data_IF_067926825101
#
_entry.id   IF_067926825101
#
_cell.length_a   1.000
_cell.length_b   1.000
_cell.length_c   1.000
_cell.angle_alpha   90.00
_cell.angle_beta   90.00
_cell.angle_gamma   90.00
#
_symmetry.space_group_name_H-M   'P 1'
#
loop_
_entity.id
_entity.type
_entity.pdbx_description
1 polymer ?
#
# COMPACT_ATOMS: atom_id res chain seq x y z
N UNK A 1 -12.14 -19.22 -19.63
CA UNK A 1 -11.36 -18.52 -18.56
C UNK A 1 -12.11 -17.12 -18.85
N UNK A 2 -12.62 -16.69 -17.16
CA UNK A 2 -13.14 -15.31 -17.22
C UNK A 2 -11.67 -13.77 -17.24
N UNK A 3 -11.42 -12.96 -18.42
CA UNK A 3 -10.92 -12.17 -18.68
C UNK A 3 -11.03 -11.25 -17.57
N UNK A 4 -11.03 -11.47 -16.14
CA UNK A 4 -11.06 -10.61 -15.24
C UNK A 4 -9.99 -10.55 -14.21
N UNK A 5 -8.62 -9.84 -14.64
CA UNK A 5 -7.16 -10.28 -13.81
C UNK A 5 -6.59 -8.79 -13.46
N UNK A 6 -5.81 -8.70 -12.51
CA UNK A 6 -4.99 -7.46 -12.45
C UNK A 6 -4.00 -7.99 -13.27
N UNK A 7 -3.30 -6.58 -13.77
CA UNK A 7 -2.30 -6.34 -15.03
C UNK A 7 -1.49 -5.59 -14.37
N UNK A 8 -0.59 -5.92 -13.97
CA UNK A 8 0.94 -4.66 -13.64
C UNK A 8 1.53 -4.50 -15.16
N UNK A 9 1.55 -3.67 -15.51
CA UNK A 9 2.23 -2.61 -16.94
C UNK A 9 3.47 -1.90 -16.32
N UNK A 10 4.38 -2.18 -16.02
CA UNK A 10 6.06 -1.72 -15.55
C UNK A 10 6.51 -0.97 -16.67
N UNK A 11 6.91 0.08 -16.53
CA UNK A 11 7.51 1.62 -17.26
C UNK A 11 8.85 1.43 -16.44
N UNK A 12 9.55 1.27 -17.31
CA UNK A 12 10.91 1.18 -17.33
C UNK A 12 11.40 2.72 -17.83
N UNK A 13 12.05 3.09 -16.38
CA UNK A 13 13.33 4.16 -16.83
C UNK A 13 14.40 3.58 -16.51
N UNK A 14 15.20 3.34 -17.55
CA UNK A 14 17.03 3.01 -17.43
C UNK A 14 17.43 4.08 -18.75
N UNK A 15 17.34 5.14 -18.52
CA UNK A 15 18.28 5.78 -18.64
C UNK A 15 19.79 6.08 -18.55
N UNK A 16 20.17 5.56 -16.76
CA UNK A 16 21.61 5.02 -16.32
C UNK A 16 21.95 3.73 -16.84
N UNK A 17 21.40 3.10 -17.33
CA UNK A 17 21.22 1.70 -18.10
C UNK A 17 22.08 0.95 -16.80
N UNK A 18 21.31 1.02 -15.50
CA UNK A 18 21.40 0.38 -14.84
C UNK A 18 20.28 -1.44 -14.16
N UNK A 19 19.16 -1.27 -14.70
CA UNK A 19 18.46 -2.34 -15.58
C UNK A 19 19.33 -3.21 -16.35
N UNK A 20 19.45 -3.97 -15.86
CA UNK A 20 19.64 -5.22 -16.67
C UNK A 20 18.90 -6.17 -16.71
N UNK A 21 19.45 -7.32 -17.76
CA UNK A 21 17.76 -8.21 -18.18
C UNK A 21 17.47 -9.13 -16.28
N UNK A 22 18.38 -9.27 -15.64
CA UNK A 22 18.03 -9.93 -14.36
C UNK A 22 17.40 -8.96 -13.62
N UNK A 23 17.66 -7.44 -13.66
CA UNK A 23 16.95 -6.77 -12.95
C UNK A 23 15.37 -6.49 -13.37
N UNK A 24 15.06 -6.99 -14.99
CA UNK A 24 13.89 -6.71 -15.36
C UNK A 24 13.20 -7.86 -15.10
N UNK A 25 13.92 -9.29 -15.39
CA UNK A 25 13.38 -10.38 -14.83
C UNK A 25 12.95 -10.74 -13.64
N UNK A 26 13.54 -10.03 -12.75
CA UNK A 26 12.95 -9.85 -11.13
C UNK A 26 11.65 -9.32 -10.88
N UNK A 27 11.71 -7.55 -11.48
CA UNK A 27 10.32 -6.98 -11.02
C UNK A 27 8.98 -7.44 -11.64
N UNK A 28 9.64 -8.37 -13.10
CA UNK A 28 8.69 -8.79 -13.68
C UNK A 28 7.84 -10.31 -13.65
N UNK A 29 9.05 -10.96 -12.40
CA UNK A 29 8.53 -12.18 -11.71
C UNK A 29 7.55 -11.84 -10.32
N UNK A 30 7.98 -10.62 -9.82
CA UNK A 30 7.37 -10.13 -8.65
C UNK A 30 5.97 -9.44 -8.82
N UNK A 31 6.09 -8.95 -10.47
CA UNK A 31 4.38 -8.65 -11.05
C UNK A 31 3.51 -9.70 -11.08
N UNK A 32 4.17 -10.73 -11.51
CA UNK A 32 4.15 -12.16 -12.13
C UNK A 32 2.68 -12.43 -10.12
N UNK A 33 3.47 -12.65 -9.38
CA UNK A 33 3.33 -12.78 -8.43
C UNK A 33 1.74 -12.09 -7.97
N UNK A 34 1.57 -11.23 -8.06
CA UNK A 34 0.69 -10.16 -7.68
C UNK A 34 -0.93 -10.42 -8.64
N UNK A 35 -0.24 -10.57 -10.19
CA UNK A 35 -1.17 -10.77 -10.78
C UNK A 35 -1.75 -12.06 -10.57
N UNK A 36 -1.31 -13.08 -10.08
CA UNK A 36 -1.35 -14.64 -9.42
C UNK A 36 -2.54 -14.25 -8.76
N UNK A 37 -2.85 -13.49 -7.49
CA UNK A 37 -4.06 -13.58 -6.33
C UNK A 37 -4.51 -12.64 -6.62
N UNK A 38 -4.62 -11.47 -7.40
CA UNK A 38 -5.91 -11.02 -7.45
C UNK A 38 -6.44 -10.94 -8.69
N UNK A 39 -8.37 -11.06 -8.15
CA UNK A 39 -9.23 -10.68 -9.36
C UNK A 39 -9.40 -9.70 -9.55
N UNK A 40 -9.30 -8.52 -8.82
CA UNK A 40 -9.09 -7.27 -9.71
C UNK A 40 -8.98 -7.09 -11.02
N UNK A 41 -10.16 -6.83 -11.82
CA UNK A 41 -10.33 -6.61 -13.37
C UNK A 41 -9.22 -4.71 -13.76
N UNK A 42 -8.56 -4.77 -13.93
CA UNK A 42 -7.25 -3.67 -13.77
C UNK A 42 -5.86 -3.58 -14.35
N UNK A 43 -5.81 -2.79 -15.03
CA UNK A 43 -4.42 -2.34 -15.04
C UNK A 43 -3.30 -1.52 -14.80
N UNK A 44 -2.78 -1.57 -13.55
CA UNK A 44 -2.03 -0.70 -12.80
C UNK A 44 -0.85 -0.17 -13.39
N UNK A 45 -0.14 0.88 -13.83
CA UNK A 45 1.23 1.64 -14.42
C UNK A 45 1.88 1.73 -13.59
N UNK A 46 3.21 1.01 -13.18
CA UNK A 46 4.20 1.04 -12.57
C UNK A 46 5.21 1.76 -12.96
N UNK A 47 6.12 2.78 -13.08
CA UNK A 47 6.72 3.41 -13.21
C UNK A 47 8.50 2.70 -12.82
N UNK A 48 9.03 2.04 -13.20
CA UNK A 48 10.30 1.38 -12.15
C UNK A 48 11.77 1.99 -13.05
N UNK A 49 12.65 2.35 -11.73
CA UNK A 49 14.01 3.16 -12.04
C UNK A 49 14.76 1.69 -11.25
N UNK A 50 16.30 2.11 -11.23
CA UNK A 50 16.92 1.77 -10.64
C UNK A 50 18.38 3.04 -10.40
N UNK A 51 18.82 3.53 -9.18
CA UNK A 51 19.74 4.55 -8.71
C UNK A 51 20.12 4.47 -7.19
N UNK A 52 21.29 5.44 -7.13
CA UNK A 52 21.68 5.11 -5.99
C UNK A 52 21.09 5.64 -5.00
N UNK A 53 19.93 5.40 -3.85
CA UNK A 53 19.56 5.74 -2.71
C UNK A 53 20.04 6.34 -1.70
N UNK A 54 18.98 6.76 -0.42
CA UNK A 54 19.68 7.12 0.76
C UNK A 54 20.55 5.98 1.41
N UNK A 55 21.92 5.58 2.08
CA UNK A 55 22.11 4.74 3.02
C UNK A 55 21.36 3.87 4.16
N UNK A 56 20.65 2.70 3.78
CA UNK A 56 20.08 1.84 4.24
C UNK A 56 18.49 1.77 3.20
N UNK A 57 18.64 2.70 2.11
CA UNK A 57 17.16 2.45 1.53
C UNK A 57 17.96 1.37 0.54
N UNK A 58 16.37 -0.14 0.56
CA UNK A 58 17.35 -1.06 -0.43
C UNK A 58 16.05 -0.47 -2.16
N UNK A 59 14.80 -0.19 -1.24
CA UNK A 59 14.14 0.61 -2.30
C UNK A 59 12.83 1.24 -1.66
N UNK A 60 12.42 1.97 -2.58
CA UNK A 60 11.19 3.30 -2.75
C UNK A 60 10.07 3.06 -3.10
N UNK A 61 8.77 3.13 -2.85
CA UNK A 61 7.96 3.46 -3.54
C UNK A 61 7.31 4.92 -3.11
N UNK A 62 6.70 5.60 -4.54
CA UNK A 62 6.14 6.11 -4.68
C UNK A 62 4.69 5.57 -4.79
N UNK A 63 3.41 5.52 -3.78
CA UNK A 63 1.91 4.91 -4.26
C UNK A 63 1.30 6.00 -4.86
N UNK A 64 1.74 7.65 -4.82
CA UNK A 64 0.82 8.29 -4.97
C UNK A 64 -0.91 8.40 -4.23
N UNK A 65 -0.19 8.46 -2.89
CA UNK A 65 -1.30 8.59 -1.33
C UNK A 65 -2.09 9.68 -2.07
N UNK A 66 -3.42 9.61 -2.07
CA UNK A 66 -4.52 10.45 -2.17
C UNK A 66 -5.71 10.24 -0.95
N UNK A 67 -5.63 11.51 -0.63
CA UNK A 67 -7.68 11.34 0.27
C UNK A 67 -8.15 11.72 -0.26
N UNK A 68 -9.20 11.30 0.25
CA UNK A 68 -10.29 11.03 -0.37
C UNK A 68 -11.47 11.19 0.67
N UNK A 69 -12.83 11.56 0.46
CA UNK A 69 -13.70 11.78 1.62
C UNK A 69 -14.37 10.47 1.54
N UNK A 70 -14.59 9.49 3.09
CA UNK A 70 -15.04 8.53 3.54
C UNK A 70 -16.56 7.88 2.93
N UNK A 71 -17.51 9.30 2.80
CA UNK A 71 -18.66 8.51 1.97
C UNK A 71 -18.60 8.72 0.30
N UNK A 72 -16.85 9.34 -0.54
CA UNK A 72 -16.98 8.70 -1.48
C UNK A 72 -16.79 7.54 -1.40
N UNK A 73 -14.83 7.50 -1.07
CA UNK A 73 -14.87 5.89 -0.63
C UNK A 73 -15.54 4.72 -0.40
N UNK A 74 -16.30 4.99 0.71
CA UNK A 74 -18.06 4.30 0.63
C UNK A 74 -18.48 4.05 -0.73
N UNK A 75 -19.15 4.67 -1.20
CA UNK A 75 -20.01 4.71 -2.91
C UNK A 75 -19.05 4.07 -3.74
N UNK A 76 -17.58 4.75 -3.62
CA UNK A 76 -16.78 3.00 -4.70
C UNK A 76 -17.10 1.73 -4.63
N UNK A 77 -16.42 1.36 -3.31
CA UNK A 77 -16.35 -0.40 -2.04
C UNK A 77 -17.86 -0.47 -2.58
N UNK A 78 -18.85 -0.04 -2.45
CA UNK A 78 -19.94 -0.60 -1.94
C UNK A 78 -21.00 -0.90 -3.64
N UNK A 79 -20.54 -0.07 -4.55
CA UNK A 79 -20.60 -0.44 -6.02
C UNK A 79 -20.60 -1.03 -6.77
N UNK A 80 -19.16 -2.32 -5.97
CA UNK A 80 -18.16 -3.00 -6.36
C UNK A 80 -18.05 -4.21 -5.51
N UNK A 81 -18.78 -4.14 -4.43
CA UNK A 81 -18.71 -5.46 -3.51
C UNK A 81 -19.77 -6.46 -3.77
N UNK A 82 -19.30 -7.43 -4.52
CA UNK A 82 -20.31 -8.32 -4.83
C UNK A 82 -19.82 -10.10 -4.34
N UNK A 83 -19.03 -9.84 -4.13
CA UNK A 83 -18.40 -11.48 -3.63
C UNK A 83 -19.08 -11.80 -2.10
N UNK A 84 -18.75 -12.94 -1.45
CA UNK A 84 -18.88 -12.97 0.30
C UNK A 84 -18.21 -11.78 0.71
N UNK A 85 -16.68 -12.07 0.54
CA UNK A 85 -15.58 -11.48 1.11
C UNK A 85 -15.93 -9.96 1.32
N UNK A 86 -16.03 -9.36 0.22
CA UNK A 86 -16.21 -7.79 -0.51
C UNK A 86 -17.32 -7.34 0.01
N UNK A 87 -18.63 -8.50 0.29
CA UNK A 87 -19.85 -7.60 0.79
C UNK A 87 -19.55 -7.95 2.52
N UNK A 88 -18.65 -8.93 3.12
CA UNK A 88 -18.56 -8.67 4.32
C UNK A 88 -17.70 -7.42 4.62
N UNK A 89 -16.97 -7.29 4.44
CA UNK A 89 -15.67 -5.95 4.50
C UNK A 89 -16.95 -4.56 4.38
N UNK A 90 -17.85 -4.28 3.44
CA UNK A 90 -18.73 -4.06 3.24
C UNK A 90 -19.58 -3.26 4.44
N UNK A 91 -20.04 -4.47 5.07
CA UNK A 91 -20.97 -4.64 5.97
C UNK A 91 -20.19 -4.26 7.34
N UNK A 92 -18.78 -4.47 7.38
CA UNK A 92 -18.13 -4.00 8.48
C UNK A 92 -17.59 -2.78 8.55
N UNK A 93 -17.55 -1.64 7.46
CA UNK A 93 -17.10 -0.76 7.45
C UNK A 93 -18.37 0.48 7.94
N UNK A 94 -17.77 1.34 8.80
CA UNK A 94 -18.54 2.64 9.24
C UNK A 94 -19.76 3.17 8.41
N UNK A 95 -20.88 3.12 9.04
CA UNK A 95 -21.78 3.48 8.16
C UNK A 95 -21.72 5.55 8.85
N UNK A 96 -21.94 6.16 7.56
CA UNK A 96 -22.01 7.67 7.38
C UNK A 96 -21.16 8.23 7.36
N UNK A 97 -19.99 9.35 7.47
CA UNK A 97 -19.31 9.89 6.67
C UNK A 97 -17.85 10.51 7.03
N UNK A 98 -17.52 9.55 8.04
CA UNK A 98 -16.41 9.33 8.89
C UNK A 98 -15.51 8.03 9.14
N UNK A 99 -14.66 7.66 9.85
CA UNK A 99 -13.90 6.41 10.48
C UNK A 99 -13.83 6.69 11.71
N UNK A 100 -14.01 6.22 12.43
CA UNK A 100 -13.49 6.11 14.04
C UNK A 100 -12.59 5.31 13.98
N UNK A 101 -11.50 5.44 14.74
CA UNK A 101 -10.06 4.34 14.94
C UNK A 101 -9.11 4.77 16.10
N UNK A 102 -8.76 3.67 16.79
CA UNK A 102 -7.89 3.79 17.92
C UNK A 102 -6.68 4.41 17.59
N UNK A 103 -5.98 5.33 18.27
CA UNK A 103 -4.57 6.40 18.38
C UNK A 103 -4.16 6.18 19.53
N UNK A 104 -2.67 6.52 19.28
CA UNK A 104 -1.99 7.13 20.01
C UNK A 104 -0.51 7.73 19.55
N UNK A 105 0.51 8.41 20.63
CA UNK A 105 1.88 8.92 20.07
C UNK A 105 1.11 10.06 18.74
N UNK A 106 0.44 10.98 19.32
CA UNK A 106 0.30 11.72 18.32
C UNK A 106 0.89 13.11 18.79
N UNK A 107 0.90 14.32 18.41
CA UNK A 107 1.41 15.52 18.77
C UNK A 107 0.43 16.18 19.85
N UNK A 108 -0.62 16.02 19.95
CA UNK A 108 -2.01 16.18 20.78
C UNK A 108 -2.02 15.37 21.95
N UNK A 109 -1.36 14.33 22.01
CA UNK A 109 -1.70 12.90 22.92
C UNK A 109 -0.40 12.10 22.96
N UNK A 110 0.90 12.68 23.58
CA UNK A 110 2.11 12.20 23.31
C UNK A 110 2.61 10.96 23.80
N UNK A 111 4.03 9.91 23.15
CA UNK A 111 4.47 8.92 23.63
C UNK A 111 4.00 8.44 25.23
N UNK A 112 3.05 7.31 25.55
CA UNK A 112 3.12 7.25 27.41
C UNK A 112 1.45 7.58 27.16
N UNK A 113 0.96 8.09 26.59
CA UNK A 113 -0.81 8.44 27.09
C UNK A 113 -1.30 6.85 26.26
N UNK A 114 -2.52 6.56 26.92
CA UNK A 114 -3.18 5.49 26.68
C UNK A 114 -3.96 5.51 25.27
N UNK A 115 -4.55 4.37 24.41
CA UNK A 115 -5.12 4.67 22.99
C UNK A 115 -5.88 5.66 23.22
N UNK A 116 -6.65 6.72 22.65
CA UNK A 116 -7.82 7.46 22.39
C UNK A 116 -8.35 7.06 21.60
N UNK A 117 -9.84 7.36 21.16
CA UNK A 117 -10.57 7.96 19.98
C UNK A 117 -10.52 8.92 19.45
N UNK A 118 -9.80 8.69 17.94
CA UNK A 118 -9.67 9.63 16.85
C UNK A 118 -10.48 9.40 15.90
N UNK A 119 -11.15 9.83 14.95
CA UNK A 119 -11.94 10.54 13.80
C UNK A 119 -11.66 11.40 12.70
N UNK A 120 -11.88 10.47 11.41
CA UNK A 120 -11.76 11.02 10.01
C UNK A 120 -12.38 11.23 8.88
N UNK A 121 -12.59 12.13 8.76
CA UNK A 121 -13.13 12.24 7.29
C UNK A 121 -13.11 11.53 5.99
N UNK A 122 -11.99 11.49 6.30
CA UNK A 122 -11.02 11.44 5.24
C UNK A 122 -10.15 10.38 4.94
N UNK A 123 -10.11 9.51 3.33
CA UNK A 123 -8.82 8.12 3.92
C UNK A 123 -8.14 8.62 2.64
N UNK A 124 -6.70 7.90 3.56
CA UNK A 124 -6.00 7.56 2.23
C UNK A 124 -6.32 6.24 1.52
N UNK A 125 -5.63 6.82 0.35
CA UNK A 125 -6.13 5.54 -0.90
C UNK A 125 -4.91 5.70 -1.59
N UNK A 126 -4.10 4.48 -2.26
CA UNK A 126 -2.95 4.58 -3.42
C UNK A 126 -3.85 4.83 -4.94
N UNK A 127 -3.04 5.62 -5.72
CA UNK A 127 -3.83 6.32 -7.19
C UNK A 127 -4.10 4.14 -7.47
N UNK A 128 -3.73 3.77 -7.20
CA UNK A 128 -3.63 2.03 -8.32
C UNK A 128 -4.97 1.60 -7.44
N UNK A 129 -5.20 1.80 -5.94
CA UNK A 129 -6.57 1.57 -5.34
C UNK A 129 -7.87 2.32 -5.96
N UNK A 130 -7.61 3.72 -5.91
CA UNK A 130 -8.56 4.91 -6.21
C UNK A 130 -8.99 4.34 -7.72
N UNK A 131 -8.15 3.77 -8.81
CA UNK A 131 -8.42 3.67 -9.90
C UNK A 131 -8.87 1.80 -10.41
N UNK A 132 -8.36 0.89 -9.39
CA UNK A 132 -9.63 0.29 -8.84
C UNK A 132 -10.70 0.02 -8.55
N UNK A 133 -11.09 1.06 -7.60
CA UNK A 133 -11.96 1.64 -7.20
C UNK A 133 -13.43 2.00 -8.11
N UNK A 134 -12.94 2.48 -9.43
CA UNK A 134 -13.42 3.12 -10.21
C UNK A 134 -13.68 4.72 -10.38
N UNK A 135 -12.58 5.17 -9.81
CA UNK A 135 -12.30 6.42 -8.95
C UNK A 135 -11.96 7.56 -10.47
N UNK A 136 -11.71 6.70 -11.34
CA UNK A 136 -11.54 7.36 -12.83
C UNK A 136 -9.88 8.45 -12.71
N UNK A 137 -8.81 7.84 -12.06
CA UNK A 137 -7.64 8.51 -12.85
C UNK A 137 -6.49 7.72 -13.58
N UNK A 138 -6.27 8.42 -14.98
CA UNK A 138 -5.85 8.05 -15.85
C UNK A 138 -4.76 8.59 -16.22
N UNK A 139 -3.71 8.33 -15.06
CA UNK A 139 -2.46 9.21 -15.05
C UNK A 139 -1.15 7.95 -15.57
N UNK A 140 -0.60 8.85 -16.45
CA UNK A 140 0.93 7.56 -17.27
C UNK A 140 1.52 6.89 -16.37
N UNK A 141 1.69 6.81 -15.08
CA UNK A 141 1.62 6.03 -14.43
C UNK A 141 0.81 6.28 -12.49
N UNK A 142 0.79 5.18 -11.94
CA UNK A 142 0.01 5.13 -10.98
C UNK A 142 0.56 4.77 -9.47
N UNK A 143 1.93 4.28 -10.25
CA UNK A 143 2.97 4.60 -8.35
C UNK A 143 4.14 4.67 -9.24
N UNK A 144 5.32 4.78 -8.40
CA UNK A 144 6.94 4.84 -9.18
C UNK A 144 7.47 3.73 -8.45
N UNK A 145 8.47 2.98 -8.48
CA UNK A 145 9.68 2.57 -7.54
C UNK A 145 10.66 2.56 -8.02
N UNK A 146 11.87 3.08 -7.25
CA UNK A 146 13.18 2.96 -6.95
C UNK A 146 13.62 2.02 -6.69
N UNK A 147 14.69 1.07 -6.94
CA UNK A 147 15.38 -0.08 -6.34
C UNK A 147 16.88 0.27 -6.24
N UNK A 148 17.66 0.75 -4.81
CA UNK A 148 18.92 0.76 -4.99
C UNK A 148 19.90 0.02 -5.76
N UNK A 149 21.02 0.64 -6.30
CA UNK A 149 21.82 0.18 -7.19
C UNK A 149 23.27 -0.29 -6.27
N UNK A 150 23.26 0.07 -4.93
CA UNK A 150 24.05 -0.26 -3.85
C UNK A 150 24.46 -1.31 -2.86
N UNK A 151 23.29 -2.30 -3.37
CA UNK A 151 23.06 -3.02 -2.49
C UNK A 151 23.30 -4.62 -3.12
N UNK A 152 24.17 -5.77 -2.62
CA UNK A 152 23.99 -6.85 -3.30
C UNK A 152 23.09 -7.69 -3.48
N UNK A 153 22.38 -7.86 -4.81
CA UNK A 153 21.12 -8.40 -5.19
C UNK A 153 21.18 -10.15 -5.21
N UNK A 154 20.43 -10.91 -5.50
CA UNK A 154 20.30 -12.17 -5.82
C UNK A 154 19.30 -11.89 -6.40
N UNK A 155 18.78 -12.24 -7.58
CA UNK A 155 17.85 -12.43 -8.64
C UNK A 155 17.37 -13.62 -8.84
N UNK A 156 17.98 -14.79 -9.12
CA UNK A 156 17.12 -16.20 -8.65
C UNK A 156 16.92 -16.55 -7.39
N UNK A 157 15.32 -16.16 -6.88
CA UNK A 157 14.57 -16.88 -5.36
C UNK A 157 14.88 -18.54 -5.70
N UNK A 158 14.85 -18.80 -6.57
CA UNK A 158 14.78 -20.58 -6.81
C UNK A 158 15.70 -21.07 -6.56
N UNK A 159 17.04 -20.90 -6.39
CA UNK A 159 18.30 -22.14 -5.75
C UNK A 159 18.82 -21.55 -4.70
N UNK A 160 17.79 -20.51 -3.80
CA UNK A 160 18.26 -19.63 -2.46
C UNK A 160 19.06 -18.90 -2.84
N UNK A 161 18.61 -18.21 -1.10
CA UNK A 161 19.41 -16.60 -1.36
C UNK A 161 21.11 -17.07 -0.85
N UNK A 162 21.90 -16.60 -2.13
CA UNK A 162 23.28 -16.20 -1.74
C UNK A 162 23.78 -15.90 -0.60
N UNK A 163 24.52 -16.15 0.10
CA UNK A 163 25.13 -15.70 1.18
C UNK A 163 25.71 -14.14 0.86
N UNK A 164 25.07 -13.15 1.96
CA UNK A 164 25.69 -11.74 1.42
C UNK A 164 25.15 -11.18 0.50
N UNK A 165 23.95 -11.56 -0.06
CA UNK A 165 22.82 -11.07 -1.07
C UNK A 165 21.60 -11.31 -0.34
N UNK A 166 20.56 -10.29 -1.02
CA UNK A 166 19.07 -10.05 -0.38
C UNK A 166 18.39 -10.76 -1.99
N UNK A 167 17.11 -10.99 -1.77
CA UNK A 167 16.22 -11.58 -2.50
C UNK A 167 15.67 -10.70 -3.49
N UNK A 168 16.16 -9.71 -4.48
CA UNK A 168 15.61 -8.79 -5.18
C UNK A 168 14.24 -9.46 -5.53
N UNK A 169 13.69 -10.58 -5.41
CA UNK A 169 12.14 -10.57 -6.27
C UNK A 169 11.23 -10.11 -5.16
N UNK A 170 11.97 -11.01 -3.92
CA UNK A 170 11.03 -10.36 -2.41
C UNK A 170 10.93 -9.19 -2.42
N UNK A 171 11.89 -8.26 -2.89
CA UNK A 171 11.84 -6.77 -2.65
C UNK A 171 11.36 -6.17 -3.73
N UNK A 172 11.13 -6.61 -4.71
CA UNK A 172 10.40 -5.94 -5.95
C UNK A 172 8.50 -6.18 -5.58
N UNK A 173 8.51 -7.09 -5.21
CA UNK A 173 6.67 -8.29 -4.66
C UNK A 173 7.08 -6.90 -3.35
N UNK A 174 7.47 -6.81 -2.42
CA UNK A 174 7.19 -5.74 -1.54
C UNK A 174 7.06 -4.47 -1.96
N UNK A 175 7.88 -4.15 -2.78
CA UNK A 175 7.95 -2.45 -3.17
C UNK A 175 6.09 -2.28 -4.03
N UNK A 176 6.23 -3.21 -4.91
CA UNK A 176 4.94 -3.48 -5.44
C UNK A 176 3.52 -3.07 -4.30
N UNK A 177 4.00 -4.31 -3.59
CA UNK A 177 2.88 -4.33 -2.93
C UNK A 177 2.17 -2.83 -1.98
N UNK A 178 3.35 -2.01 -1.73
CA UNK A 178 3.36 -0.61 -1.30
C UNK A 178 2.16 0.23 -1.98
N UNK A 179 3.06 0.00 -4.06
CA UNK A 179 2.00 0.68 -4.92
C UNK A 179 0.40 0.04 -5.09
N UNK A 180 0.44 -1.00 -4.96
CA UNK A 180 -1.22 -1.88 -4.43
C UNK A 180 -1.65 -1.51 -3.35
N UNK A 181 -1.35 -0.65 -2.51
CA UNK A 181 -1.91 0.12 -1.27
C UNK A 181 -1.58 -0.78 0.06
N UNK A 182 -1.02 -1.69 0.02
CA UNK A 182 -0.27 -2.36 1.32
C UNK A 182 0.95 -0.95 2.20
N UNK A 183 -0.02 0.24 2.29
CA UNK A 183 0.62 0.90 3.10
C UNK A 183 -0.30 1.60 4.59
N UNK A 184 0.37 2.00 5.39
CA UNK A 184 -0.25 2.20 6.51
C UNK A 184 0.17 3.28 6.81
N UNK A 185 -1.43 4.25 7.64
CA UNK A 185 -1.13 5.57 8.13
C UNK A 185 -0.54 5.39 9.49
N UNK A 186 -0.09 4.09 9.78
CA UNK A 186 0.88 3.95 11.68
C UNK A 186 1.98 4.34 11.12
N UNK A 187 2.68 4.46 9.92
CA UNK A 187 3.97 5.27 9.61
C UNK A 187 3.87 6.71 9.77
N UNK A 188 3.14 7.62 9.64
CA UNK A 188 3.11 8.90 10.33
C UNK A 188 2.85 9.13 12.04
N UNK A 189 2.06 7.85 12.46
CA UNK A 189 1.79 7.82 13.79
C UNK A 189 3.18 7.55 14.61
N UNK A 190 3.48 6.87 14.01
CA UNK A 190 5.15 6.16 14.57
C UNK A 190 6.17 7.65 14.77
N UNK A 191 6.13 8.85 13.89
CA UNK A 191 7.05 9.73 13.95
C UNK A 191 6.49 10.60 15.23
N UNK A 192 5.43 10.37 16.06
CA UNK A 192 4.54 10.85 16.97
C UNK A 192 4.64 12.68 17.21
N UNK A 193 5.22 13.07 15.77
CA UNK A 193 4.71 14.48 15.85
C UNK A 193 3.67 15.43 14.84
N UNK A 194 2.81 14.28 14.38
CA UNK A 194 1.33 14.07 13.68
C UNK A 194 0.42 14.81 14.75
N UNK A 195 -0.66 15.88 14.86
CA UNK A 195 -1.81 15.87 15.89
C UNK A 195 -2.86 14.77 14.89
N UNK A 196 -3.06 14.20 15.64
CA UNK A 196 -4.87 13.04 15.26
C UNK A 196 -5.73 13.41 14.11
N UNK A 197 -5.60 14.58 14.10
CA UNK A 197 -6.25 15.82 13.15
C UNK A 197 -6.28 15.14 11.90
N UNK A 198 -4.45 15.31 11.84
CA UNK A 198 -4.22 15.16 10.00
C UNK A 198 -3.84 13.41 10.10
N UNK A 199 -4.47 12.74 11.04
CA UNK A 199 -4.27 10.63 10.68
C UNK A 199 -5.68 10.81 9.63
N UNK A 200 -5.28 10.04 8.70
CA UNK A 200 -6.01 9.51 7.65
C UNK A 200 -5.79 8.35 7.57
N UNK A 201 -6.82 7.17 8.21
CA UNK A 201 -6.45 5.56 7.50
C UNK A 201 -6.52 5.65 6.38
N UNK A 202 -5.12 4.59 6.04
CA UNK A 202 -5.60 3.79 4.54
C UNK A 202 -6.31 3.04 4.47
N UNK A 203 -6.79 2.02 3.59
CA UNK A 203 -7.87 0.73 3.22
C UNK A 203 -7.18 0.13 4.10
N UNK A 204 -5.80 -0.50 4.15
CA UNK A 204 -5.41 -1.30 5.02
C UNK A 204 -5.35 -1.30 6.45
N UNK A 205 -5.20 0.02 6.94
CA UNK A 205 -5.95 0.47 8.67
C UNK A 205 -7.30 -0.08 8.78
N UNK A 206 -8.29 0.09 7.84
CA UNK A 206 -9.68 -0.28 8.43
C UNK A 206 -9.60 -1.48 8.62
N UNK A 207 -8.45 -2.97 8.26
CA UNK A 207 -8.95 -4.05 8.59
C UNK A 207 -7.53 -4.42 10.18
N UNK A 208 -7.00 -3.33 10.53
CA UNK A 208 -5.95 -3.32 11.77
C UNK A 208 -6.74 -3.38 12.60
N UNK A 209 -6.79 -4.63 13.78
CA UNK A 209 -7.79 -4.71 14.99
C UNK A 209 -7.13 -5.27 16.24
N UNK A 210 -6.82 -4.85 17.26
CA UNK A 210 -6.59 -5.02 18.81
C UNK A 210 -7.71 -5.62 19.75
N UNK A 211 -7.28 -6.50 20.34
CA UNK A 211 -8.57 -6.28 21.42
C UNK A 211 -9.00 -5.57 21.78
N UNK A 212 -8.67 -4.09 22.40
CA UNK A 212 -9.10 -3.12 22.49
C UNK A 212 -9.83 -2.22 21.50
N UNK A 213 -9.64 -2.40 20.28
CA UNK A 213 -10.40 -1.60 19.10
C UNK A 213 -11.27 -2.62 18.66
N UNK A 214 -11.38 -3.91 18.95
CA UNK A 214 -12.27 -4.91 18.61
C UNK A 214 -13.34 -4.88 19.12
N UNK A 215 -13.42 -4.66 20.47
CA UNK A 215 -14.22 -4.86 21.71
C UNK A 215 -15.02 -3.42 21.61
N UNK A 216 -14.11 -2.22 20.93
CA UNK A 216 -15.23 -0.81 20.22
C UNK A 216 -15.50 -0.87 19.24
N UNK A 217 -15.25 -2.19 18.32
CA UNK A 217 -16.19 -1.90 16.56
C UNK A 217 -14.77 -0.60 15.81
N UNK A 218 -13.78 -0.32 16.70
CA UNK A 218 -12.96 0.03 15.38
C UNK A 218 -11.81 -0.37 15.10
N UNK A 219 -10.64 -0.17 13.71
CA UNK A 219 -9.80 0.20 13.72
C UNK A 219 -8.21 0.23 14.81
N UNK A 220 -7.49 -0.19 14.85
CA UNK A 220 -6.44 0.39 15.69
C UNK A 220 -5.11 1.00 14.69
N UNK A 221 -4.76 2.26 15.20
CA UNK A 221 -3.88 2.71 14.47
C UNK A 221 -2.39 3.16 15.54
N UNK A 222 -2.69 2.66 16.45
CA UNK A 222 -1.44 2.84 18.07
C UNK A 222 -0.80 2.30 17.53
N UNK A 223 0.62 2.91 17.91
CA UNK A 223 2.10 2.10 17.87
C UNK A 223 2.30 1.28 18.94
N UNK A 224 2.79 0.25 19.10
CA UNK A 224 3.11 -0.55 20.32
C UNK A 224 1.99 -1.01 20.97
#
# INVERSE_FOLDING_TARGET
MPLHALRINLIEDNSNGLITEEVRAGYAQAASLWESVSAADVTINIGVSMDNLSSGVIGQTDAGLIGIEYTQFRNYYDALASTPTTLAVKNALPTGSSISFLVNNTSDAPAGGGKFLATSSVVGVTKAQLKALGGGQVQATDASIQFSSTFAFDFNPNDGIAAGKMDFVGVAAHEIGHALGFISAVDYVDLGIFPSSLINPTTLDMLRYSNDSFAQGVPDLSVG
#
